data_IF_188241384165
#
_entry.id   IF_188241384165
#
_cell.length_a   1.000
_cell.length_b   1.000
_cell.length_c   1.000
_cell.angle_alpha   90.00
_cell.angle_beta   90.00
_cell.angle_gamma   90.00
#
_symmetry.space_group_name_H-M   'P 1'
#
loop_
_entity.id
_entity.type
_entity.pdbx_description
1 polymer ?
#
# COMPACT_ATOMS: atom_id res chain seq x y z
N UNK A 1 9.46 0.49 23.56
CA UNK A 1 11.01 0.52 24.01
C UNK A 1 10.77 2.03 22.97
N UNK A 2 10.29 2.42 21.90
CA UNK A 2 10.14 4.05 21.68
C UNK A 2 9.72 4.86 22.21
N UNK A 3 8.90 4.18 22.90
CA UNK A 3 7.72 5.59 24.70
C UNK A 3 8.61 5.72 25.71
N UNK A 4 10.02 4.48 25.86
CA UNK A 4 10.79 5.00 26.87
C UNK A 4 11.76 5.29 26.69
N UNK A 5 12.26 5.15 25.15
CA UNK A 5 13.73 5.91 24.77
C UNK A 5 14.27 4.59 25.21
N UNK A 6 14.40 3.71 25.22
CA UNK A 6 14.87 2.14 25.72
C UNK A 6 15.25 2.05 26.65
N UNK A 7 14.42 2.72 27.84
CA UNK A 7 14.92 2.73 29.32
C UNK A 7 13.84 1.96 30.11
N UNK A 8 14.09 0.73 30.48
CA UNK A 8 13.00 -0.40 31.01
C UNK A 8 12.78 0.21 32.57
N UNK A 9 13.69 0.91 33.31
CA UNK A 9 13.61 1.29 34.56
C UNK A 9 12.49 2.07 35.09
N UNK A 10 11.52 2.79 34.24
CA UNK A 10 10.83 3.61 34.21
C UNK A 10 9.59 3.07 33.90
N UNK A 11 9.57 1.80 33.81
CA UNK A 11 8.51 0.72 33.58
C UNK A 11 8.39 0.02 35.11
N UNK A 12 9.04 -0.64 35.64
CA UNK A 12 9.25 -1.42 36.69
C UNK A 12 8.73 -0.60 38.31
N UNK A 13 8.82 0.74 38.02
CA UNK A 13 8.28 1.60 39.03
C UNK A 13 6.54 1.63 38.84
N UNK A 14 6.47 1.36 37.83
CA UNK A 14 4.78 2.19 37.11
C UNK A 14 3.60 0.80 36.75
N UNK A 15 4.67 -0.46 36.58
CA UNK A 15 3.64 -1.39 36.38
C UNK A 15 3.65 -2.08 37.55
N UNK A 16 2.81 -2.88 37.91
CA UNK A 16 2.32 -3.78 38.95
C UNK A 16 2.92 -5.29 38.54
N UNK A 17 4.19 -5.24 37.63
CA UNK A 17 4.25 -7.13 37.32
C UNK A 17 5.65 -7.15 36.99
N UNK A 18 6.24 -8.55 37.79
CA UNK A 18 7.39 -8.52 37.37
C UNK A 18 8.30 -9.47 36.40
N UNK A 19 7.56 -9.22 35.35
CA UNK A 19 7.92 -9.09 33.84
C UNK A 19 8.72 -8.15 33.46
N UNK A 20 9.63 -8.99 32.37
CA UNK A 20 10.25 -7.57 31.08
C UNK A 20 9.20 -7.00 30.33
N UNK A 21 9.24 -6.24 29.58
CA UNK A 21 8.13 -5.50 28.46
C UNK A 21 8.55 -6.73 27.41
N UNK A 22 9.80 -7.35 27.17
CA UNK A 22 10.34 -7.94 26.13
C UNK A 22 9.26 -9.44 26.67
N UNK A 23 9.45 -10.00 27.44
CA UNK A 23 8.71 -11.18 28.13
C UNK A 23 7.31 -11.06 27.99
N UNK A 24 6.90 -10.09 27.97
CA UNK A 24 5.32 -9.35 28.03
C UNK A 24 4.94 -8.97 26.14
N UNK A 25 5.68 -8.93 25.45
CA UNK A 25 5.45 -8.95 24.10
C UNK A 25 5.64 -10.35 23.55
N UNK A 26 6.54 -10.69 23.83
CA UNK A 26 6.95 -12.40 23.18
C UNK A 26 5.73 -13.22 23.67
N UNK A 27 5.03 -12.89 25.19
CA UNK A 27 3.78 -13.53 25.62
C UNK A 27 2.50 -13.22 24.31
N UNK A 28 2.52 -11.83 24.16
CA UNK A 28 1.46 -11.28 23.34
C UNK A 28 1.40 -11.71 21.74
N UNK A 29 2.97 -12.02 21.23
CA UNK A 29 2.96 -12.58 19.87
C UNK A 29 2.63 -13.97 20.03
N UNK A 30 3.11 -14.78 21.09
CA UNK A 30 2.80 -16.23 20.87
C UNK A 30 1.14 -16.49 20.65
N UNK A 31 0.42 -16.07 21.27
CA UNK A 31 -0.95 -16.02 21.88
C UNK A 31 -1.77 -15.33 20.33
N UNK A 32 -1.03 -14.28 19.92
CA UNK A 32 -1.62 -13.49 18.54
C UNK A 32 -1.43 -14.67 17.30
N UNK A 33 0.07 -15.14 17.22
CA UNK A 33 0.04 -16.60 16.44
C UNK A 33 -0.82 -18.00 16.84
N UNK A 34 -1.27 -18.20 17.95
CA UNK A 34 -1.82 -19.25 18.23
C UNK A 34 -3.32 -18.90 17.69
N UNK A 35 -3.66 -17.69 17.92
CA UNK A 35 -5.35 -17.07 17.38
C UNK A 35 -5.24 -17.28 16.19
N UNK A 36 -4.43 -16.62 15.17
CA UNK A 36 -4.27 -16.28 13.87
C UNK A 36 -4.57 -18.34 12.92
N UNK A 37 -4.10 -19.21 13.89
CA UNK A 37 -3.61 -20.57 13.30
C UNK A 37 -5.72 -21.22 13.71
N UNK A 38 -6.42 -20.75 14.34
CA UNK A 38 -7.98 -20.68 14.44
C UNK A 38 -8.67 -20.79 12.89
N UNK A 39 -9.61 -22.03 13.60
CA UNK A 39 -10.81 -21.14 12.81
C UNK A 39 -10.98 -20.20 11.97
N UNK A 40 -11.33 -19.40 11.31
CA UNK A 40 -12.53 -18.13 10.83
C UNK A 40 -13.12 -18.14 11.57
N UNK A 41 -14.33 -19.49 12.32
CA UNK A 41 -15.71 -18.84 12.80
C UNK A 41 -15.10 -18.59 14.15
N UNK A 42 -14.13 -18.79 15.15
CA UNK A 42 -13.66 -18.71 16.15
C UNK A 42 -12.25 -17.44 16.18
N UNK A 43 -11.89 -16.84 15.67
CA UNK A 43 -10.78 -15.71 15.35
C UNK A 43 -11.58 -14.26 15.40
N UNK A 44 -12.08 -14.23 16.74
CA UNK A 44 -12.76 -13.25 17.48
C UNK A 44 -11.81 -12.18 18.02
N UNK A 45 -12.25 -11.38 17.68
CA UNK A 45 -11.56 -10.23 18.83
C UNK A 45 -11.76 -10.26 20.25
N UNK A 46 -12.81 -10.90 20.59
CA UNK A 46 -13.67 -11.40 22.09
C UNK A 46 -12.44 -12.24 22.27
N UNK A 47 -12.51 -13.35 21.82
CA UNK A 47 -11.24 -14.61 22.05
C UNK A 47 -10.22 -14.16 21.82
N UNK A 48 -9.30 -13.50 21.06
CA UNK A 48 -7.99 -12.71 21.35
C UNK A 48 -7.87 -11.87 22.89
N UNK A 49 -8.38 -11.28 23.04
CA UNK A 49 -8.38 -10.31 23.85
C UNK A 49 -8.53 -11.02 25.59
N UNK A 50 -9.28 -12.33 25.39
CA UNK A 50 -9.26 -13.01 26.48
C UNK A 50 -7.86 -13.93 26.75
N UNK A 51 -7.55 -14.04 25.61
CA UNK A 51 -5.98 -15.04 25.65
C UNK A 51 -4.78 -14.33 26.04
N UNK A 52 -4.96 -12.73 25.98
CA UNK A 52 -3.51 -11.88 25.97
C UNK A 52 -3.45 -11.92 27.59
N UNK A 53 -2.51 -11.49 28.16
CA UNK A 53 -2.23 -11.58 29.62
C UNK A 53 -2.72 -10.17 30.17
N UNK A 54 -2.81 -9.79 31.67
CA UNK A 54 -3.52 -8.57 32.26
C UNK A 54 -1.93 -7.33 31.76
N UNK A 55 -0.86 -7.83 32.08
CA UNK A 55 0.48 -7.33 31.82
C UNK A 55 0.45 -6.40 30.61
N UNK A 56 -0.02 -7.24 29.63
CA UNK A 56 -0.38 -6.51 28.26
C UNK A 56 -1.04 -5.43 28.14
N UNK A 57 -2.07 -5.21 28.54
CA UNK A 57 -3.26 -4.15 28.67
C UNK A 57 -2.81 -3.05 29.98
N UNK A 58 -1.49 -3.51 30.91
CA UNK A 58 -1.11 -2.14 31.80
C UNK A 58 -0.11 -1.62 31.02
N UNK A 59 0.87 -2.27 30.50
CA UNK A 59 1.82 -1.55 29.27
C UNK A 59 0.66 -0.67 28.47
N UNK A 60 0.22 -0.96 28.08
CA UNK A 60 -0.62 -0.06 26.73
C UNK A 60 -1.35 1.14 27.63
N UNK A 61 -1.91 0.66 28.71
CA UNK A 61 -2.56 2.12 29.46
C UNK A 61 -1.74 2.89 29.91
N UNK A 62 -0.39 2.12 29.99
CA UNK A 62 0.69 3.23 30.46
C UNK A 62 1.46 4.37 29.21
N UNK A 63 0.90 3.77 27.90
CA UNK A 63 1.52 4.60 26.58
C UNK A 63 0.93 4.92 26.46
N UNK A 64 -0.44 5.21 26.27
CA UNK A 64 -1.52 5.18 25.93
C UNK A 64 -2.46 6.07 26.57
N UNK A 65 -3.22 7.57 25.52
CA UNK A 65 -4.34 8.18 26.44
C UNK A 65 -5.58 7.73 25.66
N UNK A 66 -5.79 7.12 25.52
CA UNK A 66 -7.30 6.73 24.56
C UNK A 66 -8.59 6.82 25.22
N UNK A 67 -9.10 8.12 23.96
CA UNK A 67 -9.99 8.88 24.10
C UNK A 67 -10.88 8.39 23.21
N UNK A 68 -12.26 7.28 23.54
CA UNK A 68 -13.05 6.75 22.21
C UNK A 68 -14.22 7.29 22.64
N UNK A 69 -14.74 7.69 21.13
CA UNK A 69 -16.00 8.49 21.01
C UNK A 69 -17.25 8.03 21.89
N UNK A 70 -17.31 7.16 22.38
CA UNK A 70 -17.89 7.08 23.78
C UNK A 70 -17.55 7.58 25.01
N UNK A 71 -16.48 7.68 25.09
CA UNK A 71 -16.03 8.53 26.16
C UNK A 71 -16.34 10.07 25.73
N UNK A 72 -15.97 10.10 24.70
CA UNK A 72 -16.12 11.38 24.11
C UNK A 72 -17.26 12.07 24.70
N UNK A 73 -18.42 11.35 24.68
CA UNK A 73 -20.00 11.36 24.27
C UNK A 73 -20.37 11.81 25.37
N UNK A 74 -19.67 10.63 26.05
CA UNK A 74 -20.21 10.49 27.66
C UNK A 74 -20.12 12.06 28.63
N UNK A 75 -18.61 12.41 28.67
CA UNK A 75 -18.00 13.20 29.49
C UNK A 75 -17.58 14.70 28.86
N UNK A 76 -18.03 15.04 27.26
CA UNK A 76 -17.84 16.16 27.21
C UNK A 76 -18.94 16.66 26.93
N UNK A 77 -19.49 18.17 27.00
CA UNK A 77 -20.67 18.98 26.36
C UNK A 77 -20.92 18.96 24.85
N UNK A 78 -21.27 18.11 23.93
CA UNK A 78 -21.22 18.47 22.28
C UNK A 78 -22.17 19.31 21.92
N UNK A 79 -23.04 19.60 22.80
CA UNK A 79 -23.65 21.15 22.59
C UNK A 79 -22.35 22.51 21.77
N UNK A 80 -20.98 22.00 22.68
CA UNK A 80 -19.99 23.37 22.47
C UNK A 80 -19.24 22.58 21.36
N UNK A 81 -18.76 21.42 21.55
CA UNK A 81 -17.68 20.97 20.69
C UNK A 81 -18.45 20.26 19.37
N UNK A 82 -19.99 19.82 19.29
CA UNK A 82 -20.26 19.14 17.99
C UNK A 82 -20.63 17.79 18.41
N UNK A 83 -21.16 17.92 17.10
CA UNK A 83 -21.47 16.17 17.18
C UNK A 83 -20.72 14.70 15.99
N UNK A 84 -20.34 13.47 16.43
CA UNK A 84 -20.33 12.60 15.76
C UNK A 84 -20.89 12.53 14.38
N UNK A 85 -21.00 12.45 12.72
CA UNK A 85 -21.75 11.51 12.06
C UNK A 85 -21.88 10.40 12.46
N UNK A 86 -23.54 9.77 12.15
CA UNK A 86 -23.25 8.20 12.07
C UNK A 86 -22.78 7.79 10.80
N UNK A 87 -22.10 7.04 11.42
CA UNK A 87 -21.31 5.64 10.89
C UNK A 87 -22.74 4.68 9.87
N UNK A 88 -22.54 4.72 8.57
CA UNK A 88 -23.35 3.71 8.02
C UNK A 88 -22.78 2.36 8.05
N UNK A 89 -23.57 1.46 7.51
CA UNK A 89 -22.86 0.06 7.70
C UNK A 89 -21.56 0.24 6.54
N UNK A 90 -20.78 -0.08 6.60
CA UNK A 90 -19.79 -0.42 5.76
C UNK A 90 -20.59 -1.17 4.26
N UNK A 91 -20.24 -1.06 2.92
CA UNK A 91 -20.08 -1.48 1.97
C UNK A 91 -18.77 -2.10 1.49
N UNK A 92 -19.07 -3.43 1.38
CA UNK A 92 -18.36 -4.69 0.73
C UNK A 92 -18.16 -4.99 -0.36
N UNK A 93 -17.34 -5.01 -1.50
CA UNK A 93 -17.60 -5.11 -3.17
C UNK A 93 -16.44 -6.21 -3.07
N UNK A 94 -16.31 -6.77 -4.21
CA UNK A 94 -15.84 -8.09 -4.53
C UNK A 94 -15.72 -8.10 -6.36
N UNK A 95 -15.69 -7.42 -6.85
CA UNK A 95 -15.85 -7.05 -8.89
C UNK A 95 -14.86 -8.36 -8.97
N UNK A 96 -14.83 -9.72 -9.64
CA UNK A 96 -14.20 -10.18 -10.34
C UNK A 96 -13.16 -9.42 -11.02
N UNK A 97 -11.62 -9.96 -11.41
CA UNK A 97 -10.94 -9.43 -12.39
C UNK A 97 -11.49 -8.36 -13.68
N UNK A 98 -12.11 -9.57 -14.42
CA UNK A 98 -12.80 -8.36 -15.93
C UNK A 98 -13.83 -9.39 -16.29
N UNK A 99 -15.16 -8.21 -16.97
CA UNK A 99 -15.63 -8.78 -17.34
C UNK A 99 -15.76 -9.53 -19.11
N UNK A 100 -14.44 -10.12 -19.14
CA UNK A 100 -14.42 -10.97 -21.01
C UNK A 100 -14.70 -12.02 -20.43
N UNK A 101 -15.42 -13.16 -21.23
CA UNK A 101 -15.78 -14.22 -21.04
C UNK A 101 -15.25 -15.47 -21.27
N UNK A 102 -13.58 -14.65 -21.97
CA UNK A 102 -12.12 -15.60 -21.68
C UNK A 102 -11.08 -15.23 -21.40
N UNK A 103 -11.63 -14.62 -20.12
CA UNK A 103 -9.91 -13.43 -19.84
C UNK A 103 -9.33 -14.40 -18.54
N UNK A 104 -8.25 -14.20 -18.09
CA UNK A 104 -7.73 -15.16 -16.88
C UNK A 104 -8.19 -14.51 -16.00
N UNK A 105 -8.08 -15.01 -14.95
CA UNK A 105 -8.85 -15.13 -13.39
C UNK A 105 -7.55 -14.58 -12.42
N UNK A 106 -7.82 -14.54 -11.69
CA UNK A 106 -6.92 -14.27 -10.26
C UNK A 106 -6.32 -15.29 -9.68
N UNK A 107 -6.43 -16.28 -10.09
CA UNK A 107 -5.89 -17.70 -9.28
C UNK A 107 -5.61 -18.35 -10.85
N UNK A 108 -5.31 -18.21 -11.80
CA UNK A 108 -4.38 -18.16 -13.11
C UNK A 108 -3.14 -17.21 -13.36
N UNK A 109 -3.76 -16.20 -12.35
CA UNK A 109 -2.52 -14.76 -12.65
C UNK A 109 -1.27 -15.69 -11.35
N UNK A 110 -1.73 -16.48 -10.21
CA UNK A 110 -1.17 -16.26 -9.03
C UNK A 110 -0.34 -17.72 -9.88
N UNK A 111 -0.83 -18.59 -10.04
CA UNK A 111 0.06 -19.97 -10.53
C UNK A 111 0.76 -19.35 -11.68
N UNK A 112 0.45 -18.30 -12.60
CA UNK A 112 1.87 -18.41 -13.23
C UNK A 112 2.84 -17.28 -12.40
N UNK A 113 2.47 -16.06 -11.77
CA UNK A 113 3.36 -15.51 -10.20
C UNK A 113 4.18 -16.56 -9.63
N UNK A 114 3.69 -18.09 -9.69
CA UNK A 114 4.32 -18.79 -8.93
C UNK A 114 5.39 -19.91 -9.83
N UNK A 115 5.53 -19.84 -10.80
CA UNK A 115 6.31 -20.19 -11.68
C UNK A 115 7.37 -19.43 -11.78
N UNK A 116 7.93 -17.66 -11.75
CA UNK A 116 8.47 -16.86 -11.53
C UNK A 116 9.66 -17.25 -10.61
N UNK A 117 11.14 -17.57 -10.76
CA UNK A 117 11.76 -17.42 -10.13
C UNK A 117 12.65 -16.16 -9.82
N UNK A 118 12.59 -14.95 -10.29
CA UNK A 118 13.11 -13.46 -10.22
C UNK A 118 14.70 -13.31 -10.23
N UNK A 119 14.84 -14.21 -9.99
CA UNK A 119 16.64 -14.59 -10.30
C UNK A 119 17.55 -13.02 -10.73
N UNK A 120 16.36 -12.01 -11.37
CA UNK A 120 17.24 -10.72 -11.62
C UNK A 120 17.42 -10.12 -10.11
N UNK A 121 16.77 -10.33 -9.10
CA UNK A 121 17.03 -9.73 -7.70
C UNK A 121 17.76 -10.71 -7.08
N UNK A 122 18.45 -12.16 -7.62
CA UNK A 122 19.22 -12.72 -6.91
C UNK A 122 20.71 -13.20 -7.34
N UNK A 123 21.21 -12.14 -7.87
CA UNK A 123 22.51 -12.42 -9.36
C UNK A 123 23.97 -12.86 -8.26
N UNK A 124 23.77 -12.58 -6.80
CA UNK A 124 24.56 -13.07 -5.97
C UNK A 124 24.78 -14.66 -5.72
N UNK A 125 23.31 -15.25 -6.43
CA UNK A 125 23.45 -16.98 -6.35
C UNK A 125 24.26 -17.70 -7.36
N UNK A 126 24.63 -16.44 -8.88
CA UNK A 126 25.38 -16.86 -9.69
C UNK A 126 26.86 -16.62 -9.84
N UNK A 127 27.30 -16.22 -8.96
CA UNK A 127 28.40 -16.08 -8.26
C UNK A 127 29.36 -17.21 -8.58
N UNK A 128 30.41 -17.54 -9.35
CA UNK A 128 31.12 -18.20 -9.63
C UNK A 128 31.88 -18.78 -8.17
N UNK A 129 31.82 -19.93 -7.36
CA UNK A 129 32.44 -20.14 -5.93
C UNK A 129 33.84 -19.78 -5.47
N UNK A 130 34.60 -20.20 -6.89
CA UNK A 130 36.59 -19.51 -6.74
C UNK A 130 36.08 -17.71 -6.80
N UNK A 131 35.31 -17.28 -7.03
CA UNK A 131 35.20 -15.59 -7.09
C UNK A 131 34.69 -15.10 -5.78
N UNK A 132 33.73 -15.71 -5.00
CA UNK A 132 32.92 -15.37 -3.20
C UNK A 132 33.58 -14.89 -2.90
N UNK A 133 34.59 -14.91 -2.56
CA UNK A 133 35.65 -14.20 -1.23
C UNK A 133 36.21 -12.69 -2.46
N UNK A 134 36.39 -12.95 -3.09
CA UNK A 134 36.40 -11.34 -3.88
C UNK A 134 35.28 -10.05 -3.55
N UNK A 135 33.90 -10.93 -3.49
CA UNK A 135 32.91 -10.43 -2.75
C UNK A 135 32.26 -10.64 -1.36
N UNK A 136 32.91 -11.47 -0.57
CA UNK A 136 32.60 -11.71 1.00
C UNK A 136 33.29 -9.56 1.20
N UNK A 137 33.66 -9.27 0.92
CA UNK A 137 34.39 -7.94 1.92
C UNK A 137 33.06 -6.69 1.49
N UNK A 138 32.78 -7.02 0.15
CA UNK A 138 31.56 -5.51 -0.47
C UNK A 138 30.23 -6.47 0.15
N UNK A 139 30.27 -7.91 0.52
CA UNK A 139 28.45 -8.20 0.71
C UNK A 139 28.60 -8.01 2.67
N UNK A 140 29.95 -8.33 3.26
CA UNK A 140 29.72 -8.15 4.65
C UNK A 140 30.08 -6.41 5.15
N UNK A 141 29.17 -5.87 5.79
CA UNK A 141 29.20 -4.83 6.15
C UNK A 141 29.32 -5.01 7.73
N UNK A 142 30.57 -5.06 8.15
CA UNK A 142 31.31 -5.00 9.19
C UNK A 142 30.60 -4.16 10.79
N UNK A 143 29.44 -3.64 10.47
CA UNK A 143 28.49 -2.99 11.44
C UNK A 143 27.29 -3.27 12.42
N UNK A 144 26.73 -4.31 11.67
CA UNK A 144 25.51 -4.25 12.11
C UNK A 144 25.56 -6.49 12.85
N UNK A 145 25.54 -6.09 13.70
CA UNK A 145 25.75 -7.80 14.49
C UNK A 145 24.39 -8.01 14.29
N UNK A 146 24.01 -9.07 13.38
CA UNK A 146 22.80 -9.27 13.26
C UNK A 146 23.39 -10.11 11.89
N UNK A 147 22.97 -11.54 11.65
CA UNK A 147 23.56 -12.42 10.43
C UNK A 147 23.13 -12.25 9.25
N UNK A 148 22.84 -11.17 8.67
CA UNK A 148 22.38 -11.14 7.20
C UNK A 148 23.23 -10.63 5.93
N UNK A 149 23.67 -11.98 5.86
CA UNK A 149 24.13 -12.20 4.21
C UNK A 149 23.31 -11.53 3.61
N UNK A 150 24.53 -10.91 2.20
CA UNK A 150 23.68 -10.81 1.16
C UNK A 150 22.49 -11.58 0.43
N UNK A 151 23.02 -12.78 0.46
CA UNK A 151 21.92 -14.12 -0.25
C UNK A 151 21.10 -13.94 0.94
N UNK A 152 20.89 -13.47 1.81
CA UNK A 152 19.46 -13.66 2.71
C UNK A 152 18.37 -12.51 2.38
N UNK A 153 19.16 -11.43 2.20
CA UNK A 153 18.97 -9.82 1.75
C UNK A 153 17.95 -9.78 0.80
N UNK A 154 19.22 -11.07 -0.61
CA UNK A 154 18.17 -10.91 -2.05
C UNK A 154 17.32 -12.24 -2.29
N UNK A 155 16.98 -12.71 -0.99
CA UNK A 155 15.88 -13.87 -0.85
C UNK A 155 14.58 -12.86 -0.49
N UNK A 156 14.79 -11.97 0.34
CA UNK A 156 14.25 -11.54 1.32
C UNK A 156 13.14 -10.37 -0.21
N UNK A 157 14.17 -9.91 -0.64
CA UNK A 157 14.04 -8.91 -1.66
C UNK A 157 12.76 -9.89 -2.95
N UNK A 158 13.49 -11.15 -3.22
CA UNK A 158 12.16 -11.67 -4.15
C UNK A 158 11.29 -11.94 -3.80
N UNK A 159 11.09 -12.38 -2.39
CA UNK A 159 9.92 -12.57 -1.47
C UNK A 159 8.84 -11.22 -1.62
N UNK A 160 9.50 -10.18 -0.87
CA UNK A 160 8.68 -8.82 -1.48
C UNK A 160 8.07 -8.54 -2.67
N UNK A 161 8.89 -8.80 -3.23
CA UNK A 161 8.50 -8.65 -5.04
C UNK A 161 7.31 -9.46 -5.31
N UNK A 162 7.55 -10.61 -5.08
CA UNK A 162 6.33 -11.25 -5.42
C UNK A 162 4.99 -11.23 -4.76
N UNK A 163 4.96 -10.45 -3.23
CA UNK A 163 4.19 -10.41 -2.44
C UNK A 163 3.66 -8.62 -3.30
N UNK A 164 4.51 -7.47 -3.70
CA UNK A 164 4.28 -6.64 -4.01
C UNK A 164 3.62 -6.82 -5.30
N UNK A 165 3.66 -7.97 -6.32
CA UNK A 165 3.62 -8.10 -8.14
C UNK A 165 1.65 -8.36 -7.29
N UNK A 166 1.30 -9.17 -6.39
CA UNK A 166 0.00 -9.43 -5.92
C UNK A 166 -0.75 -8.58 -5.52
N UNK A 167 0.11 -7.78 -4.61
CA UNK A 167 -0.81 -6.31 -3.94
C UNK A 167 -1.31 -5.08 -5.41
N UNK A 168 -0.21 -5.17 -6.11
CA UNK A 168 -0.66 -4.21 -7.46
C UNK A 168 -1.73 -5.14 -8.09
N UNK A 169 -1.71 -6.41 -8.18
CA UNK A 169 -3.04 -6.65 -9.11
C UNK A 169 -3.99 -6.64 -8.59
N UNK A 170 -3.99 -6.82 -7.16
CA UNK A 170 -5.44 -6.50 -6.34
C UNK A 170 -5.86 -4.91 -6.40
N UNK A 171 -4.89 -4.35 -6.59
CA UNK A 171 -4.88 -2.87 -6.61
C UNK A 171 -5.66 -2.34 -7.99
N UNK A 172 -4.97 -2.93 -9.05
CA UNK A 172 -5.40 -2.85 -10.11
C UNK A 172 -4.58 -3.37 -11.45
N UNK A 173 -5.50 -4.09 -12.40
CA UNK A 173 -4.92 -4.63 -13.67
C UNK A 173 -3.87 -3.79 -14.45
N UNK A 174 -3.98 -2.73 -14.48
CA UNK A 174 -3.16 -1.57 -14.84
C UNK A 174 -1.95 -1.70 -14.27
N UNK A 175 -2.08 -1.30 -12.77
CA UNK A 175 -0.77 -1.30 -12.27
C UNK A 175 -0.09 -2.01 -12.17
N UNK A 176 -0.40 -3.81 -12.31
CA UNK A 176 0.35 -4.71 -12.41
C UNK A 176 0.77 -4.96 -13.29
N UNK A 177 0.04 -4.77 -14.92
CA UNK A 177 0.78 -4.62 -16.15
C UNK A 177 1.94 -3.27 -16.61
N UNK A 178 1.97 -2.60 -15.75
CA UNK A 178 2.93 -1.63 -15.60
C UNK A 178 3.79 -2.43 -15.17
N UNK A 179 3.85 -2.67 -13.36
CA UNK A 179 4.79 -3.24 -13.02
C UNK A 179 5.67 -4.16 -14.06
N UNK A 180 4.98 -5.45 -14.68
CA UNK A 180 5.27 -7.04 -15.21
C UNK A 180 6.26 -5.96 -16.69
N UNK A 181 5.71 -5.35 -17.08
CA UNK A 181 6.74 -4.76 -18.10
C UNK A 181 7.40 -4.02 -17.69
N UNK A 182 7.95 -3.37 -16.54
CA UNK A 182 9.40 -2.51 -15.62
C UNK A 182 10.17 -4.04 -15.92
N UNK A 183 9.73 -5.06 -15.17
CA UNK A 183 10.42 -5.90 -14.30
C UNK A 183 11.10 -7.09 -15.80
N UNK A 184 10.24 -6.93 -17.09
CA UNK A 184 10.29 -7.38 -18.38
C UNK A 184 11.70 -6.87 -19.10
N UNK A 185 11.43 -5.09 -18.93
CA UNK A 185 12.43 -4.10 -19.41
C UNK A 185 13.67 -4.73 -19.14
N UNK A 186 14.10 -4.70 -17.62
CA UNK A 186 15.20 -4.83 -16.40
C UNK A 186 15.73 -6.00 -17.15
N UNK A 187 14.98 -7.32 -16.95
CA UNK A 187 15.10 -9.02 -17.53
C UNK A 187 15.50 -8.78 -18.79
N UNK A 188 15.12 -8.22 -19.69
CA UNK A 188 15.68 -7.76 -21.32
C UNK A 188 16.59 -7.21 -21.84
N UNK A 189 17.40 -6.30 -20.73
CA UNK A 189 18.15 -5.33 -20.81
C UNK A 189 19.66 -5.86 -20.06
N UNK A 190 19.24 -6.81 -19.39
CA UNK A 190 20.33 -7.67 -18.79
C UNK A 190 20.56 -9.07 -19.67
N UNK A 191 19.47 -9.69 -20.01
CA UNK A 191 19.79 -10.53 -21.23
C UNK A 191 20.72 -10.02 -22.34
N UNK A 192 20.45 -8.71 -22.62
CA UNK A 192 21.16 -7.27 -23.62
C UNK A 192 22.22 -7.97 -23.20
N UNK A 193 22.47 -7.52 -22.12
CA UNK A 193 24.48 -7.13 -21.86
C UNK A 193 25.11 -8.58 -21.33
N UNK A 194 24.37 -9.84 -21.38
CA UNK A 194 25.00 -10.72 -20.97
C UNK A 194 25.37 -11.22 -22.46
N UNK A 195 24.17 -11.22 -23.39
CA UNK A 195 24.57 -11.61 -25.12
C UNK A 195 25.80 -11.09 -25.57
N UNK A 196 25.89 -9.50 -25.22
CA UNK A 196 26.68 -8.75 -25.88
C UNK A 196 28.39 -8.98 -24.77
N UNK A 197 28.71 -9.58 -24.08
CA UNK A 197 29.61 -10.21 -23.17
C UNK A 197 30.70 -10.76 -24.01
N UNK A 198 32.07 -9.42 -23.99
CA UNK A 198 33.01 -10.48 -24.75
C UNK A 198 34.26 -10.53 -23.86
N UNK A 199 34.46 -11.35 -23.29
CA UNK A 199 35.79 -12.09 -22.45
C UNK A 199 36.79 -11.12 -22.26
N UNK A 200 36.79 -10.30 -23.04
CA UNK A 200 38.21 -9.30 -23.90
C UNK A 200 37.83 -7.30 -22.82
N UNK A 201 36.84 -7.30 -23.22
CA UNK A 201 36.16 -6.22 -21.88
C UNK A 201 35.64 -6.43 -20.56
N UNK A 202 36.07 -5.93 -19.47
CA UNK A 202 35.77 -6.05 -18.76
C UNK A 202 34.38 -4.91 -18.05
N UNK A 203 33.68 -5.70 -18.80
CA UNK A 203 31.89 -4.72 -18.55
C UNK A 203 31.50 -5.28 -16.91
N UNK A 204 31.40 -4.07 -16.24
CA UNK A 204 30.64 -3.98 -15.20
C UNK A 204 29.34 -4.40 -15.19
N UNK A 205 28.29 -5.35 -14.76
CA UNK A 205 27.16 -4.96 -14.40
C UNK A 205 27.06 -4.16 -13.82
N UNK A 206 26.89 -2.63 -13.92
CA UNK A 206 26.33 -2.01 -12.82
C UNK A 206 24.50 -2.78 -12.50
N UNK A 207 24.27 -3.68 -11.53
CA UNK A 207 23.14 -3.46 -10.73
C UNK A 207 22.77 -2.31 -10.42
N UNK A 208 22.74 -1.05 -10.83
CA UNK A 208 22.10 0.06 -10.55
C UNK A 208 20.99 0.00 -10.60
N UNK A 209 20.08 -0.14 -11.50
CA UNK A 209 18.80 -0.34 -12.46
C UNK A 209 17.68 -1.36 -11.60
N UNK A 210 18.36 -2.08 -10.77
CA UNK A 210 17.51 -3.20 -9.57
C UNK A 210 17.08 -2.47 -8.30
N UNK A 211 17.69 -1.38 -7.91
CA UNK A 211 17.55 -0.15 -7.05
C UNK A 211 16.74 0.40 -7.12
N UNK A 212 16.47 0.99 -8.39
CA UNK A 212 15.26 2.16 -9.14
C UNK A 212 14.03 1.23 -9.61
N UNK A 213 14.29 0.17 -9.15
CA UNK A 213 12.49 -0.72 -8.82
C UNK A 213 11.91 0.31 -7.58
N UNK A 214 12.82 1.11 -6.63
CA UNK A 214 12.58 1.95 -5.75
C UNK A 214 11.68 2.92 -5.83
N UNK A 215 10.51 3.16 -6.79
CA UNK A 215 9.26 3.32 -7.48
C UNK A 215 8.66 2.48 -7.01
N UNK A 216 8.85 1.33 -6.33
CA UNK A 216 7.43 1.01 -5.29
C UNK A 216 6.90 1.82 -4.65
N UNK A 217 6.10 2.18 -4.82
CA UNK A 217 5.34 3.17 -3.97
C UNK A 217 5.09 2.74 -2.57
N UNK A 218 5.72 1.94 -1.96
CA UNK A 218 5.60 1.39 -0.21
C UNK A 218 5.57 2.82 0.37
N UNK A 219 4.39 3.64 0.82
CA UNK A 219 4.37 4.48 1.97
C UNK A 219 4.63 4.13 3.36
N UNK A 220 4.72 2.46 3.34
CA UNK A 220 5.16 1.87 4.45
C UNK A 220 6.72 1.80 4.48
N UNK A 221 7.07 2.48 5.42
CA UNK A 221 8.78 2.42 6.36
C UNK A 221 9.34 1.61 6.42
N UNK A 222 8.86 -0.06 6.65
CA UNK A 222 9.23 -1.13 6.77
C UNK A 222 10.23 -1.90 5.56
N UNK A 223 9.19 -1.05 4.22
CA UNK A 223 9.87 -1.47 3.23
C UNK A 223 10.57 -0.56 2.40
N UNK A 224 10.60 1.04 2.66
CA UNK A 224 11.96 1.70 2.87
C UNK A 224 12.93 1.08 3.63
N UNK A 225 13.08 0.80 4.38
CA UNK A 225 14.12 0.12 5.40
C UNK A 225 14.78 -0.99 4.45
N UNK A 226 13.83 -1.94 4.27
CA UNK A 226 14.38 -3.03 3.32
C UNK A 226 15.00 -2.54 2.09
N UNK A 227 14.98 -1.43 1.41
CA UNK A 227 15.37 -1.78 0.08
C UNK A 227 16.40 -0.38 0.24
N UNK A 228 16.13 0.44 1.16
CA UNK A 228 17.17 1.41 1.54
C UNK A 228 18.76 1.22 2.07
N UNK A 229 18.81 -0.42 2.53
CA UNK A 229 19.98 -0.86 3.12
C UNK A 229 20.62 -1.49 1.92
N UNK A 230 21.74 -1.04 1.42
CA UNK A 230 22.94 -1.58 0.92
C UNK A 230 23.29 -0.66 0.01
N UNK A 231 24.55 -0.93 0.15
CA UNK A 231 25.43 -0.40 -1.10
C UNK A 231 25.43 -1.24 -2.44
N UNK A 232 25.32 -0.21 -3.56
CA UNK A 232 25.24 -1.05 -4.77
C UNK A 232 26.22 -1.85 -5.31
N UNK A 233 26.76 -2.85 -4.87
CA UNK A 233 27.64 -4.08 -5.38
C UNK A 233 27.41 -4.19 -7.31
N UNK A 234 28.63 -3.87 -7.51
CA UNK A 234 29.17 -3.92 -9.19
C UNK A 234 29.29 -5.44 -9.17
N UNK A 235 28.52 -6.55 -9.99
CA UNK A 235 29.40 -8.06 -10.08
C UNK A 235 30.04 -7.92 -11.38
N UNK A 236 31.13 -8.33 -11.60
CA UNK A 236 31.77 -8.84 -13.15
C UNK A 236 31.45 -9.82 -13.80
N UNK A 237 30.70 -9.82 -15.05
CA UNK A 237 29.85 -10.59 -15.65
C UNK A 237 30.56 -12.10 -15.83
N UNK A 238 31.87 -11.68 -16.02
CA UNK A 238 33.15 -12.49 -15.93
C UNK A 238 33.38 -13.69 -14.61
N UNK A 239 32.77 -13.09 -13.45
CA UNK A 239 33.16 -13.43 -12.12
C UNK A 239 31.52 -14.72 -11.83
N UNK A 240 30.75 -14.66 -12.85
CA UNK A 240 29.39 -15.31 -12.48
C UNK A 240 29.32 -16.66 -13.51
N UNK A 241 28.43 -17.30 -13.53
CA UNK A 241 28.00 -18.95 -14.09
C UNK A 241 26.68 -17.80 -14.88
N UNK A 242 27.35 -16.84 -15.83
CA UNK A 242 26.40 -16.07 -16.60
C UNK A 242 25.23 -16.60 -17.62
N UNK A 243 25.56 -17.69 -17.83
CA UNK A 243 24.83 -18.78 -18.85
C UNK A 243 23.88 -19.52 -17.97
N UNK A 244 24.15 -20.03 -16.93
CA UNK A 244 22.96 -20.58 -16.26
C UNK A 244 21.44 -19.33 -15.87
N UNK A 245 22.65 -17.92 -15.12
CA UNK A 245 21.72 -16.82 -14.95
C UNK A 245 20.82 -16.47 -15.98
N UNK A 246 21.39 -16.26 -17.37
CA UNK A 246 20.89 -16.53 -18.69
C UNK A 246 19.39 -16.81 -18.46
N UNK A 247 19.76 -18.32 -18.87
CA UNK A 247 18.86 -19.70 -18.96
C UNK A 247 17.87 -19.37 -18.27
N UNK A 248 17.78 -19.04 -16.43
CA UNK A 248 16.86 -18.22 -15.80
C UNK A 248 16.06 -17.06 -16.39
N UNK A 249 16.74 -16.35 -16.68
CA UNK A 249 16.02 -14.99 -16.61
C UNK A 249 15.38 -15.20 -18.14
N UNK A 250 15.74 -15.73 -18.83
CA UNK A 250 14.95 -16.18 -20.18
C UNK A 250 13.35 -17.15 -19.65
N UNK A 251 13.52 -17.82 -18.59
CA UNK A 251 12.48 -18.61 -17.95
C UNK A 251 11.18 -17.60 -17.52
N UNK A 252 11.92 -16.25 -16.82
CA UNK A 252 10.90 -15.51 -16.15
C UNK A 252 10.66 -14.29 -17.20
N UNK A 253 11.06 -14.49 -18.29
CA UNK A 253 11.12 -13.62 -19.31
C UNK A 253 9.81 -14.30 -20.15
N UNK A 254 9.78 -15.34 -20.85
CA UNK A 254 8.85 -16.16 -21.07
C UNK A 254 7.41 -15.90 -20.37
N UNK A 255 7.86 -16.18 -19.31
CA UNK A 255 6.60 -16.32 -18.24
C UNK A 255 6.35 -14.84 -18.32
N UNK A 256 6.83 -13.30 -17.77
CA UNK A 256 6.25 -12.47 -17.63
C UNK A 256 5.76 -11.91 -19.29
N UNK A 257 5.93 -12.37 -20.28
CA UNK A 257 5.41 -11.85 -21.50
C UNK A 257 4.45 -12.48 -21.99
N UNK A 258 3.85 -13.56 -21.28
CA UNK A 258 2.54 -14.50 -21.02
C UNK A 258 1.90 -13.58 -20.43
N UNK A 259 2.20 -13.60 -18.90
CA UNK A 259 0.91 -12.55 -18.25
C UNK A 259 0.79 -11.42 -18.70
N UNK A 260 2.07 -10.60 -19.43
CA UNK A 260 1.88 -9.23 -19.93
C UNK A 260 0.41 -9.25 -21.19
N UNK A 261 0.82 -10.60 -22.25
CA UNK A 261 0.03 -10.38 -22.82
C UNK A 261 -1.44 -10.71 -22.20
N UNK A 262 -1.78 -12.01 -20.89
CA UNK A 262 -3.21 -12.13 -21.03
C UNK A 262 -3.90 -10.90 -20.27
N UNK A 263 -3.47 -10.34 -19.80
CA UNK A 263 -3.49 -9.30 -18.77
C UNK A 263 -3.54 -7.59 -19.41
N UNK A 264 -3.48 -7.97 -20.89
CA UNK A 264 -3.07 -6.83 -21.84
C UNK A 264 -4.34 -6.10 -22.58
N UNK A 265 -5.04 -7.66 -22.49
CA UNK A 265 -6.77 -7.12 -23.64
C UNK A 265 -7.32 -6.48 -22.36
N UNK A 266 -6.92 -6.61 -20.77
CA UNK A 266 -8.19 -5.72 -20.03
C UNK A 266 -7.80 -4.02 -19.85
N UNK A 267 -8.65 -3.44 -21.00
CA UNK A 267 -8.93 -2.25 -21.02
C UNK A 267 -9.99 -1.59 -20.35
N UNK A 268 -9.64 -0.37 -19.33
CA UNK A 268 -11.02 0.29 -18.54
C UNK A 268 -12.56 -0.33 -18.79
N UNK A 269 -12.98 -0.29 -20.07
CA UNK A 269 -13.99 -0.93 -20.29
C UNK A 269 -14.23 -1.99 -20.14
N UNK A 270 -13.17 -3.37 -19.86
CA UNK A 270 -13.50 -4.28 -19.33
C UNK A 270 -12.71 -4.55 -17.92
N UNK A 271 -12.35 -3.47 -17.44
CA UNK A 271 -11.89 -4.01 -15.33
C UNK A 271 -13.40 -3.61 -14.97
N UNK A 272 -13.41 -5.20 -14.11
CA UNK A 272 -14.95 -4.97 -13.69
C UNK A 272 -14.57 -3.84 -12.62
N UNK A 273 -13.07 -3.94 -11.82
CA UNK A 273 -12.99 -2.91 -10.36
C UNK A 273 -13.61 -1.60 -10.93
N UNK A 274 -12.90 -1.11 -11.52
CA UNK A 274 -13.07 0.13 -12.45
C UNK A 274 -15.03 0.00 -13.08
N UNK A 275 -15.64 -0.39 -13.93
CA UNK A 275 -16.79 -0.15 -13.88
C UNK A 275 -17.21 -0.29 -12.66
N UNK A 276 -17.27 -0.81 -11.59
CA UNK A 276 -17.83 -1.26 -10.09
C UNK A 276 -18.19 0.41 -9.78
N UNK A 277 -16.36 0.56 -9.61
CA UNK A 277 -16.55 2.09 -8.82
C UNK A 277 -17.38 3.13 -9.36
N UNK A 278 -16.92 3.26 -10.55
CA UNK A 278 -18.71 3.99 -11.81
C UNK A 278 -19.90 4.09 -11.12
N UNK A 279 -20.26 2.58 -11.05
CA UNK A 279 -21.25 2.45 -10.79
C UNK A 279 -21.80 2.70 -9.39
N UNK A 280 -20.60 2.85 -8.21
CA UNK A 280 -20.32 3.77 -6.67
C UNK A 280 -20.60 4.87 -7.31
N UNK A 281 -20.02 5.81 -7.64
CA UNK A 281 -19.85 6.84 -7.52
C UNK A 281 -21.29 7.59 -7.76
N UNK A 282 -21.71 6.79 -9.55
CA UNK A 282 -23.08 7.44 -10.32
C UNK A 282 -23.83 7.60 -8.82
N UNK A 283 -24.19 6.34 -8.63
CA UNK A 283 -25.15 5.92 -7.08
C UNK A 283 -25.38 6.87 -6.34
N UNK A 284 -23.77 7.38 -5.55
CA UNK A 284 -23.36 8.44 -4.64
C UNK A 284 -24.36 10.12 -5.07
N UNK A 285 -24.09 9.84 -5.92
CA UNK A 285 -24.35 11.81 -7.12
C UNK A 285 -25.97 11.60 -7.28
N UNK A 286 -26.33 10.60 -7.57
CA UNK A 286 -27.58 10.69 -8.07
C UNK A 286 -28.79 10.41 -6.39
N UNK A 287 -28.23 9.72 -5.32
CA UNK A 287 -28.70 9.42 -3.96
C UNK A 287 -27.92 10.09 -3.10
N UNK A 288 -27.47 11.19 -2.78
CA UNK A 288 -27.03 11.63 -2.03
C UNK A 288 -27.04 11.36 -0.39
N UNK A 289 -26.11 10.91 0.34
CA UNK A 289 -26.63 10.20 1.88
C UNK A 289 -26.69 11.46 3.06
N UNK A 290 -26.56 12.79 2.66
CA UNK A 290 -26.57 14.19 3.52
C UNK A 290 -26.86 14.75 2.06
N UNK A 291 -28.09 15.99 1.98
CA UNK A 291 -28.40 16.97 1.02
C UNK A 291 -27.33 17.38 0.34
N UNK A 292 -27.29 17.62 -0.95
CA UNK A 292 -26.43 18.68 -1.38
C UNK A 292 -24.49 18.13 -1.38
N UNK A 293 -24.97 17.09 -0.57
CA UNK A 293 -23.07 16.88 -0.27
C UNK A 293 -22.80 15.69 -1.70
N UNK A 294 -21.98 16.14 -2.57
CA UNK A 294 -21.35 15.35 -3.60
C UNK A 294 -19.75 14.71 -3.16
N UNK A 295 -19.28 15.38 -2.47
CA UNK A 295 -18.14 15.02 -1.85
C UNK A 295 -17.51 13.85 -1.87
N UNK A 296 -16.71 13.04 -2.49
CA UNK A 296 -15.96 11.74 -2.85
C UNK A 296 -14.44 11.78 -2.39
N UNK A 297 -14.06 10.99 -1.38
CA UNK A 297 -12.61 10.65 -1.10
C UNK A 297 -12.43 8.66 -1.90
N UNK A 298 -11.37 8.94 -2.75
CA UNK A 298 -10.65 7.55 -2.68
C UNK A 298 -9.59 7.31 -2.75
N UNK A 299 -9.25 6.29 -1.77
CA UNK A 299 -8.14 6.13 -1.21
C UNK A 299 -7.71 5.06 -2.30
N UNK A 300 -6.45 5.01 -2.54
CA UNK A 300 -5.26 3.08 -3.33
C UNK A 300 -4.28 3.68 -2.82
N UNK A 301 -3.29 2.37 -2.63
CA UNK A 301 -2.18 1.99 -1.95
C UNK A 301 -0.86 2.61 -3.22
N UNK A 302 -1.28 2.69 -4.51
CA UNK A 302 -0.13 2.95 -5.69
C UNK A 302 -0.52 4.33 -6.11
N UNK A 303 0.69 4.85 -6.47
CA UNK A 303 0.29 6.31 -7.53
C UNK A 303 -0.04 5.48 -8.95
N UNK A 304 0.61 4.35 -9.06
CA UNK A 304 0.61 4.11 -10.35
C UNK A 304 -1.32 3.81 -10.87
N UNK A 305 -1.92 3.74 -9.84
CA UNK A 305 -3.17 3.30 -9.50
C UNK A 305 -3.74 4.30 -9.48
N UNK A 306 -3.20 5.33 -8.69
CA UNK A 306 -4.31 6.87 -8.62
C UNK A 306 -4.16 7.69 -9.85
N UNK A 307 -3.00 7.60 -10.55
CA UNK A 307 -3.47 7.94 -11.55
C UNK A 307 -3.75 7.32 -13.13
N UNK A 308 -3.89 6.22 -13.19
CA UNK A 308 -5.09 5.34 -13.42
C UNK A 308 -6.58 5.98 -13.34
N UNK A 309 -6.88 5.81 -12.13
CA UNK A 309 -8.29 6.24 -11.71
C UNK A 309 -8.41 7.62 -11.61
N UNK A 310 -7.37 8.52 -11.88
CA UNK A 310 -7.69 10.01 -12.38
C UNK A 310 -8.24 9.95 -13.78
N UNK A 311 -7.01 9.53 -14.47
CA UNK A 311 -7.59 9.60 -15.95
C UNK A 311 -8.65 8.94 -16.24
N UNK A 312 -9.20 8.12 -15.66
CA UNK A 312 -10.50 7.11 -15.93
C UNK A 312 -11.93 8.34 -15.60
N UNK A 313 -12.12 8.63 -13.95
CA UNK A 313 -12.62 9.23 -13.11
C UNK A 313 -13.25 10.55 -13.58
N UNK A 314 -11.95 11.09 -13.34
CA UNK A 314 -12.26 12.84 -13.81
C UNK A 314 -13.60 13.00 -15.16
N UNK A 315 -12.73 12.68 -16.06
CA UNK A 315 -14.09 12.01 -17.51
C UNK A 315 -14.84 11.97 -17.23
N UNK A 316 -15.09 10.83 -17.12
CA UNK A 316 -16.57 10.27 -16.31
C UNK A 316 -17.25 11.32 -15.48
N UNK A 317 -16.45 11.76 -14.30
CA UNK A 317 -17.09 12.54 -13.75
C UNK A 317 -17.45 14.14 -14.40
N UNK A 318 -16.81 14.38 -14.96
CA UNK A 318 -16.69 16.05 -15.91
C UNK A 318 -18.25 15.37 -16.99
N UNK A 319 -17.80 14.57 -17.76
CA UNK A 319 -18.93 14.45 -18.81
C UNK A 319 -20.33 14.57 -18.46
N UNK A 320 -20.62 13.34 -17.12
CA UNK A 320 -21.75 13.34 -16.78
C UNK A 320 -22.33 14.07 -15.43
N UNK A 321 -21.57 14.81 -14.72
CA UNK A 321 -22.19 15.06 -13.53
C UNK A 321 -21.27 16.91 -13.40
N UNK A 322 -20.41 16.79 -14.53
CA UNK A 322 -19.72 18.53 -14.01
C UNK A 322 -19.16 19.08 -13.35
N UNK A 323 -18.26 17.95 -12.60
CA UNK A 323 -17.92 17.74 -10.98
C UNK A 323 -16.23 18.06 -11.24
N UNK A 324 -16.08 18.03 -10.51
CA UNK A 324 -13.95 18.68 -10.25
C UNK A 324 -13.61 17.44 -9.74
N UNK A 325 -12.48 17.26 -10.12
CA UNK A 325 -11.51 16.14 -9.82
C UNK A 325 -10.26 16.38 -9.29
N UNK A 326 -9.96 16.12 -8.37
CA UNK A 326 -8.17 16.13 -8.16
C UNK A 326 -7.65 14.91 -7.47
N UNK A 327 -6.10 14.97 -8.05
CA UNK A 327 -5.15 13.51 -7.54
C UNK A 327 -3.81 14.00 -6.85
N UNK A 328 -3.81 13.57 -5.23
CA UNK A 328 -2.61 13.32 -4.89
C UNK A 328 -1.90 12.32 -4.21
N UNK A 329 -0.50 12.04 -4.14
CA UNK A 329 0.63 11.26 -3.90
C UNK A 329 1.49 11.54 -3.46
N UNK A 330 2.00 10.78 -2.82
CA UNK A 330 3.29 11.10 -2.05
C UNK A 330 4.56 11.06 -3.41
N UNK A 331 4.42 10.41 -4.04
CA UNK A 331 5.52 10.49 -5.17
C UNK A 331 5.27 10.64 -6.77
N UNK A 332 4.23 11.64 -6.87
CA UNK A 332 3.94 11.84 -7.90
C UNK A 332 2.96 13.76 -7.67
N UNK A 333 3.53 14.14 -8.75
CA UNK A 333 2.50 15.73 -8.66
C UNK A 333 1.20 15.58 -8.80
N UNK A 334 0.41 15.84 -7.70
CA UNK A 334 -0.43 16.36 -8.21
C UNK A 334 -0.97 16.67 -9.38
N UNK A 335 -2.59 16.20 -9.69
CA UNK A 335 -3.19 16.76 -10.84
C UNK A 335 -4.42 17.33 -10.32
N UNK A 336 -4.84 17.83 -11.38
CA UNK A 336 -6.36 18.50 -10.96
C UNK A 336 -7.03 18.83 -12.77
N UNK A 337 -8.42 18.74 -12.65
CA UNK A 337 -9.23 19.50 -13.75
C UNK A 337 -9.55 20.18 -13.38
N UNK A 338 -9.19 21.08 -12.57
CA UNK A 338 -9.65 22.94 -12.30
C UNK A 338 -8.49 23.29 -13.69
N UNK A 339 -8.78 24.43 -14.12
CA UNK A 339 -7.87 25.07 -15.28
C UNK A 339 -7.31 25.96 -14.05
N UNK A 340 -5.90 26.16 -13.74
CA UNK A 340 -4.79 27.36 -13.64
C UNK A 340 -4.73 27.11 -11.75
N UNK A 341 -5.61 26.10 -11.21
CA UNK A 341 -5.20 25.78 -9.55
C UNK A 341 -3.94 24.77 -9.65
N UNK A 342 -2.98 25.51 -8.65
CA UNK A 342 -1.94 24.82 -8.36
C UNK A 342 -2.16 23.56 -7.52
N UNK A 343 -1.68 22.96 -8.19
CA UNK A 343 -2.28 20.99 -7.38
C UNK A 343 -1.49 20.49 -6.26
N UNK A 344 -0.76 21.76 -6.26
CA UNK A 344 -0.45 21.62 -4.64
C UNK A 344 -0.79 20.88 -3.37
N UNK A 345 -0.52 20.21 -3.05
CA UNK A 345 -1.14 19.05 -1.81
C UNK A 345 -2.33 20.18 -0.65
N UNK A 346 -1.89 21.43 -0.27
CA UNK A 346 -2.42 22.35 0.51
C UNK A 346 -3.84 23.00 -0.23
N UNK A 347 -3.17 23.47 -1.27
CA UNK A 347 -4.07 24.11 -2.42
C UNK A 347 -5.64 22.98 -3.10
N UNK A 348 -5.20 21.60 -2.84
CA UNK A 348 -5.84 20.82 -3.34
C UNK A 348 -7.01 20.64 -2.31
N UNK A 349 -6.43 20.61 -0.63
CA UNK A 349 -6.94 19.75 0.20
C UNK A 349 -7.99 20.81 0.97
N UNK A 350 -7.65 22.38 0.08
CA UNK A 350 -8.04 23.54 0.79
C UNK A 350 -9.81 23.56 -0.06
N UNK A 351 -8.87 23.62 -1.06
CA UNK A 351 -10.16 23.24 -2.52
C UNK A 351 -11.14 22.21 -2.25
N UNK A 352 -10.99 20.82 -1.45
CA UNK A 352 -11.54 19.73 -1.41
C UNK A 352 -12.31 19.95 -0.26
N UNK A 353 -12.04 20.45 0.57
CA UNK A 353 -12.98 20.67 2.00
C UNK A 353 -12.41 22.24 2.83
N UNK A 354 -13.42 22.93 1.92
CA UNK A 354 -13.35 24.40 2.34
C UNK A 354 -13.80 24.53 3.92
N UNK A 355 -14.65 24.13 3.84
CA UNK A 355 -15.46 24.09 5.39
C UNK A 355 -14.30 23.82 6.49
N UNK A 356 -13.73 22.72 6.46
CA UNK A 356 -13.09 22.51 7.36
C UNK A 356 -11.57 23.01 7.57
N UNK A 357 -11.24 23.73 6.54
CA UNK A 357 -10.00 23.89 6.26
C UNK A 357 -9.91 25.55 5.80
N UNK A 358 -11.01 26.21 6.51
CA UNK A 358 -10.86 27.45 6.78
C UNK A 358 -11.12 28.92 5.23
N UNK A 359 -11.28 27.70 3.97
CA UNK A 359 -11.12 28.21 2.95
C UNK A 359 -11.44 29.88 2.40
N UNK A 360 -12.09 30.02 3.20
CA UNK A 360 -13.04 31.59 3.10
C UNK A 360 -11.70 32.68 3.16
N UNK A 361 -11.15 32.20 4.49
CA UNK A 361 -9.62 32.77 4.92
C UNK A 361 -8.44 32.45 4.37
N UNK A 362 -8.70 31.50 3.37
CA UNK A 362 -7.33 31.54 3.13
C UNK A 362 -7.50 31.96 1.63
N UNK A 363 -8.38 31.75 0.61
CA UNK A 363 -8.23 31.59 -0.32
C UNK A 363 -10.06 32.83 -0.78
N UNK A 364 -10.13 33.81 -0.16
CA UNK A 364 -11.25 34.49 -0.12
C UNK A 364 -12.34 35.09 -1.43
N UNK A 365 -11.42 35.03 -2.39
CA UNK A 365 -11.84 35.42 -3.71
C UNK A 365 -11.59 33.97 -4.32
N UNK A 366 -11.28 33.11 -4.35
CA UNK A 366 -11.54 31.74 -4.96
C UNK A 366 -12.55 30.66 -4.44
N UNK A 367 -13.77 30.62 -5.65
CA UNK A 367 -14.96 29.89 -5.47
C UNK A 367 -14.69 28.20 -6.23
N UNK A 368 -13.77 28.41 -6.21
CA UNK A 368 -13.66 26.60 -6.72
C UNK A 368 -13.45 25.82 -5.47
N UNK A 369 -14.34 24.58 -6.06
CA UNK A 369 -14.26 23.27 -5.00
C UNK A 369 -14.31 22.08 -5.59
N UNK A 370 -13.65 21.28 -5.32
CA UNK A 370 -13.24 19.91 -5.78
C UNK A 370 -14.16 18.98 -4.76
N UNK A 371 -14.58 18.30 -6.05
CA UNK A 371 -16.02 17.33 -5.71
C UNK A 371 -15.04 15.77 -5.20
N UNK A 372 -14.56 15.75 -6.44
CA UNK A 372 -13.98 14.14 -5.99
C UNK A 372 -12.12 14.03 -5.65
N UNK A 373 -11.90 13.63 -5.02
CA UNK A 373 -10.42 13.26 -4.28
C UNK A 373 -9.60 12.06 -4.38
N UNK A 374 -8.70 11.67 -5.20
CA UNK A 374 -8.03 10.64 -5.28
C UNK A 374 -6.77 10.74 -4.94
N UNK A 375 -6.42 9.81 -3.75
CA UNK A 375 -5.26 10.12 -3.06
C UNK A 375 -4.62 8.94 -2.66
N UNK A 376 -3.44 8.97 -2.44
CA UNK A 376 -2.47 7.80 -1.79
C UNK A 376 -2.68 7.98 -0.14
N UNK A 377 -1.67 7.04 0.70
CA UNK A 377 -1.77 6.87 2.03
C UNK A 377 -0.74 8.46 2.23
N UNK A 378 -0.28 9.33 1.61
CA UNK A 378 0.21 10.85 1.67
C UNK A 378 -0.32 11.65 2.79
N UNK A 379 -2.16 11.98 2.76
CA UNK A 379 -3.07 12.38 3.54
C UNK A 379 -3.92 11.49 4.21
N UNK A 380 -3.27 10.75 4.71
CA UNK A 380 -4.20 9.19 5.94
C UNK A 380 -3.75 9.74 6.92
N UNK A 381 -2.86 10.86 7.16
CA UNK A 381 -2.29 11.15 8.70
C UNK A 381 -2.42 13.05 8.98
N UNK A 382 -2.92 13.65 9.45
CA UNK A 382 -2.91 15.03 10.25
C UNK A 382 -3.70 16.01 9.05
N UNK A 383 -4.38 15.37 8.34
CA UNK A 383 -5.45 16.17 7.60
C UNK A 383 -7.17 16.14 8.15
N UNK A 384 -7.92 17.23 8.26
CA UNK A 384 -9.34 17.25 7.95
C UNK A 384 -10.30 17.14 7.26
N UNK A 385 -10.86 16.41 6.33
CA UNK A 385 -11.50 16.26 5.09
C UNK A 385 -13.20 15.97 5.87
N UNK A 386 -13.30 16.34 6.62
CA UNK A 386 -14.82 16.17 7.32
C UNK A 386 -16.05 16.73 6.45
N UNK A 387 -16.10 17.86 5.52
CA UNK A 387 -16.83 18.01 4.31
C UNK A 387 -17.28 16.86 3.45
N UNK A 388 -16.30 15.83 3.43
CA UNK A 388 -16.59 14.96 2.62
C UNK A 388 -17.46 13.76 3.75
N UNK A 389 -18.30 13.42 3.08
CA UNK A 389 -19.11 12.26 3.80
C UNK A 389 -18.97 10.61 2.93
N UNK A 390 -18.19 10.74 1.94
CA UNK A 390 -18.43 9.50 1.56
C UNK A 390 -16.87 9.05 1.05
N UNK A 391 -16.06 8.12 1.88
CA UNK A 391 -14.56 7.41 1.56
C UNK A 391 -14.74 5.76 0.89
N UNK A 392 -14.26 5.89 -0.29
CA UNK A 392 -13.89 4.61 -0.95
C UNK A 392 -12.11 4.26 -0.78
N UNK A 393 -12.48 3.17 -0.46
CA UNK A 393 -10.69 2.02 -0.16
C UNK A 393 -11.20 1.24 -1.75
N UNK A 394 -10.23 1.67 -2.69
CA UNK A 394 -10.24 0.83 -4.05
C UNK A 394 -9.30 -0.28 -3.85
N UNK A 395 -8.25 -0.26 -2.67
CA UNK A 395 -7.72 -1.13 -2.35
C UNK A 395 -7.18 -1.04 -0.62
N UNK A 396 -7.13 -2.29 -0.30
CA UNK A 396 -7.08 -2.47 1.34
C UNK A 396 -5.93 -2.56 1.74
N UNK A 397 -5.56 -1.42 2.57
CA UNK A 397 -4.47 -2.09 2.81
C UNK A 397 -4.34 -3.12 4.13
N UNK A 398 -3.09 -3.77 4.03
CA UNK A 398 -2.84 -4.74 5.36
C UNK A 398 -2.69 -4.25 6.46
N UNK A 399 -2.10 -3.52 6.42
CA UNK A 399 -2.03 -2.83 7.88
C UNK A 399 -3.54 -2.40 8.16
N UNK A 400 -4.66 -3.09 9.14
CA UNK A 400 -6.13 -2.40 9.24
C UNK A 400 -5.77 -1.02 9.98
N UNK A 401 -5.01 -1.01 10.86
CA UNK A 401 -5.00 0.81 11.03
C UNK A 401 -4.54 2.19 10.55
N UNK A 402 -4.01 1.80 8.77
CA UNK A 402 -4.51 2.77 7.50
C UNK A 402 -5.62 2.52 7.39
N UNK A 403 -6.81 1.90 7.64
CA UNK A 403 -8.26 1.76 7.02
C UNK A 403 -8.72 2.83 8.34
N UNK A 404 -8.03 2.24 9.64
CA UNK A 404 -8.85 3.66 10.23
C UNK A 404 -8.67 4.79 10.30
N UNK A 405 -7.06 5.26 9.98
CA UNK A 405 -6.45 6.52 9.78
C UNK A 405 -7.22 7.29 8.54
N UNK A 406 -7.58 6.39 7.46
CA UNK A 406 -8.22 6.86 6.59
C UNK A 406 -9.64 7.30 6.76
N UNK A 407 -10.61 6.41 7.28
CA UNK A 407 -11.88 6.37 7.85
C UNK A 407 -11.66 8.11 8.78
N UNK A 408 -11.07 8.43 9.48
CA UNK A 408 -10.90 9.22 10.68
C UNK A 408 -10.53 10.43 10.20
N UNK A 409 -10.44 10.61 8.62
CA UNK A 409 -10.23 11.59 7.86
C UNK A 409 -11.95 12.84 7.69
N UNK A 410 -12.45 11.80 7.65
CA UNK A 410 -13.78 12.01 7.61
C UNK A 410 -14.94 12.16 9.13
N UNK A 411 -14.58 11.00 9.54
CA UNK A 411 -14.93 10.60 10.78
C UNK A 411 -14.33 11.67 11.95
N UNK A 412 -14.82 12.71 12.10
CA UNK A 412 -14.58 13.90 13.25
C UNK A 412 -16.04 14.57 13.75
N UNK A 413 -15.52 14.76 15.04
CA UNK A 413 -16.33 15.83 15.56
C UNK A 413 -16.84 17.38 15.02
N UNK A 414 -17.37 17.73 15.12
CA UNK A 414 -18.16 18.89 14.60
C UNK A 414 -18.91 18.92 13.22
N UNK A 415 -18.30 17.65 12.74
CA UNK A 415 -18.80 17.62 11.24
C UNK A 415 -20.36 18.32 10.37
N UNK A 416 -20.21 18.62 9.88
CA UNK A 416 -21.66 19.02 9.44
C UNK A 416 -22.61 17.98 8.63
N UNK A 417 -21.98 16.80 8.15
CA UNK A 417 -22.56 15.77 7.90
C UNK A 417 -23.39 14.89 8.56
N UNK A 418 -24.32 14.55 8.48
CA UNK A 418 -25.39 13.51 9.21
C UNK A 418 -24.93 12.38 9.85
N UNK A 419 -24.29 11.92 8.05
CA UNK A 419 -24.17 10.62 7.87
C UNK A 419 -22.88 10.42 7.04
N UNK A 420 -22.27 8.96 7.27
CA UNK A 420 -20.76 9.14 6.63
C UNK A 420 -20.96 7.73 6.21
N UNK A 421 -20.51 7.23 4.78
CA UNK A 421 -20.30 6.10 4.31
C UNK A 421 -18.90 5.47 4.19
N UNK A 422 -18.53 3.98 4.48
CA UNK A 422 -17.53 3.33 3.95
C UNK A 422 -17.74 1.88 3.30
N UNK A 423 -16.95 2.21 1.81
CA UNK A 423 -17.01 1.94 0.79
C UNK A 423 -15.56 0.86 0.66
N UNK A 424 -15.59 -0.14 0.44
CA UNK A 424 -14.31 -1.04 0.36
C UNK A 424 -14.70 -2.00 -1.03
N UNK A 425 -13.44 -1.88 -1.66
CA UNK A 425 -13.42 -2.55 -2.83
C UNK A 425 -12.36 -4.16 -1.96
N UNK A 426 -12.54 -5.11 -2.47
CA UNK A 426 -11.88 -6.34 -1.84
C UNK A 426 -11.46 -7.38 -3.06
N UNK A 427 -10.48 -7.79 -3.10
CA UNK A 427 -10.16 -8.52 -4.18
C UNK A 427 -10.96 -10.12 -4.53
N UNK A 428 -11.27 -10.63 -5.41
CA UNK A 428 -11.85 -12.20 -5.23
C UNK A 428 -10.81 -13.20 -5.39
N UNK A 429 -9.95 -12.68 -3.99
CA UNK A 429 -8.84 -13.98 -4.01
C UNK A 429 -9.27 -14.42 -2.01
N UNK A 430 -8.81 -15.37 -1.75
CA UNK A 430 -9.22 -15.54 -0.53
C UNK A 430 -8.18 -15.13 0.23
N UNK A 431 -7.56 -15.32 1.30
CA UNK A 431 -6.92 -14.71 2.08
C UNK A 431 -6.05 -15.99 2.61
N UNK A 432 -6.27 -17.15 2.63
CA UNK A 432 -5.76 -18.62 2.68
C UNK A 432 -4.87 -18.84 1.61
N UNK A 433 -4.56 -17.97 0.44
CA UNK A 433 -3.79 -18.03 -0.75
C UNK A 433 -2.66 -17.11 -0.69
N UNK A 434 -2.59 -16.59 0.37
CA UNK A 434 -1.47 -15.65 0.77
C UNK A 434 -0.73 -15.95 1.87
N UNK A 435 -0.72 -16.90 2.55
CA UNK A 435 -0.47 -16.85 4.12
C UNK A 435 0.74 -18.63 3.58
N UNK A 436 0.43 -18.81 2.45
CA UNK A 436 1.78 -20.11 2.46
C UNK A 436 2.50 -19.84 1.07
N UNK A 437 2.67 -18.30 1.42
CA UNK A 437 4.21 -17.87 0.32
C UNK A 437 4.70 -17.49 1.80
#
# INVERSE_FOLDING_TARGET
ALAYEGNTDLIDDKLNTTRSIDDIFKSAQRVFNTWSKWNPADRTTENLLRMLDFDFFEVLDSVTIARSRKHIQKYYDTAEIGTFPTRLKPISLRPPLTNLKQAINYNEIFELLMLLSLTIYTPSHFILPSKMDKYAELYEDNKVNIGFTQANREQGIRRLTAINLMKRMESSVYSFNLTLKRILELIESTIHSIDTYDKKSSVKLELTDISNVDEFDSEDQNDEELFAFGKKVKIEIGDMDYKSWRDSLVKDRDVLELLILMVGDITPEYDSKLQELFRVIKNKLEHPINEGNKKIIIFTAFADTAGYLYDNVSKFVKDKFHLNTAMVSGSVEGRTTVPKLHSDLNTVLTCFSPISKDKYLLMPDDKTEIDLLIATDCISEGQNLQDCDYLINYDIHWNPVRIIQRFGRIDRIGSKNTYIQLVNFWADVTLDDYIDL
#
